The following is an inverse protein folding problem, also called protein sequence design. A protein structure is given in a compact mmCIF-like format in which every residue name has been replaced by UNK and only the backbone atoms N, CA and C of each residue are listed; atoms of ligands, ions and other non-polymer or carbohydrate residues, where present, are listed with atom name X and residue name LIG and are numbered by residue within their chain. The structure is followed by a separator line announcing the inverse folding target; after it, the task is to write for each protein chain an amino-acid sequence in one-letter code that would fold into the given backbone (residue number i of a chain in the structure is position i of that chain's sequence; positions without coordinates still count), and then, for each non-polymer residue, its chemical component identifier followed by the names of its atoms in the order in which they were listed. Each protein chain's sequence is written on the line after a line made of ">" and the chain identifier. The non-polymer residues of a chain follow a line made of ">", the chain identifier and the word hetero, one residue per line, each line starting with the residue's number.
data_IF_008587767652
#
_entry.id   IF_008587767652
#
_cell.length_a   1.000
_cell.length_b   1.000
_cell.length_c   1.000
_cell.angle_alpha   90.00
_cell.angle_beta   90.00
_cell.angle_gamma   90.00
#
_symmetry.space_group_name_H-M   'P 1'
#
loop_
_entity.id
_entity.type
_entity.pdbx_description
1 polymer ?
#
# COMPACT_ATOMS: atom_id res chain seq x y z
N UNK A 1 3.42 -6.70 -38.08
CA UNK A 1 3.65 -6.13 -36.99
C UNK A 1 4.01 -6.87 -35.70
N UNK A 2 3.19 -7.59 -35.47
CA UNK A 2 2.38 -8.55 -34.04
C UNK A 2 3.95 -9.36 -34.07
N UNK A 3 4.05 -10.33 -35.10
CA UNK A 3 5.24 -11.19 -34.87
C UNK A 3 7.10 -10.40 -34.70
N UNK A 4 6.71 -9.29 -35.35
CA UNK A 4 8.44 -8.73 -35.32
C UNK A 4 8.33 -7.98 -33.51
N UNK A 5 7.09 -7.21 -33.13
CA UNK A 5 7.10 -6.95 -31.82
C UNK A 5 7.10 -8.47 -30.37
N UNK A 6 6.88 -9.17 -30.97
CA UNK A 6 6.88 -10.29 -30.31
C UNK A 6 8.40 -10.86 -30.33
N UNK A 7 9.07 -11.24 -31.50
CA UNK A 7 10.30 -11.34 -31.44
C UNK A 7 11.38 -9.93 -30.79
N UNK A 8 11.08 -9.02 -30.45
CA UNK A 8 11.32 -7.78 -29.96
C UNK A 8 11.45 -8.13 -28.32
N UNK A 9 10.19 -8.10 -28.29
CA UNK A 9 9.01 -8.70 -26.75
C UNK A 9 10.61 -10.07 -25.81
N UNK A 10 10.32 -10.99 -26.99
CA UNK A 10 11.89 -12.14 -26.41
C UNK A 10 13.25 -11.74 -26.36
N UNK A 11 13.91 -10.75 -26.08
CA UNK A 11 15.28 -10.34 -26.40
C UNK A 11 15.12 -9.86 -24.62
N UNK A 12 14.21 -9.31 -23.96
CA UNK A 12 14.14 -8.77 -22.55
C UNK A 12 13.72 -9.55 -21.62
N UNK A 13 14.30 -9.74 -20.27
CA UNK A 13 13.81 -10.74 -19.06
C UNK A 13 13.01 -9.52 -18.07
N UNK A 14 13.29 -8.50 -18.13
CA UNK A 14 12.65 -7.57 -17.74
C UNK A 14 11.44 -6.24 -18.51
N UNK A 15 10.36 -6.09 -18.05
CA UNK A 15 9.28 -4.74 -18.90
C UNK A 15 9.39 -4.36 -17.46
N UNK A 16 9.64 -2.61 -18.21
CA UNK A 16 9.07 -1.56 -17.03
C UNK A 16 8.01 -1.06 -18.14
N UNK A 17 7.61 -0.39 -17.25
CA UNK A 17 5.62 0.19 -18.06
C UNK A 17 5.36 1.54 -16.51
N UNK A 18 4.21 1.95 -16.82
CA UNK A 18 3.50 3.08 -16.22
C UNK A 18 2.01 2.69 -16.34
N UNK A 19 1.64 1.82 -15.63
CA UNK A 19 -0.21 1.50 -15.81
C UNK A 19 0.23 0.47 -16.64
N UNK A 20 0.78 -0.31 -17.59
CA UNK A 20 0.79 -1.45 -18.47
C UNK A 20 0.23 -2.80 -17.87
N UNK A 21 0.42 -2.87 -16.27
CA UNK A 21 -0.72 -4.08 -15.84
C UNK A 21 -2.51 -4.33 -16.38
N UNK A 22 -2.76 -3.25 -16.26
CA UNK A 22 -4.13 -2.54 -16.48
C UNK A 22 -4.69 -2.66 -17.59
N UNK A 23 -3.26 -1.82 -18.32
CA UNK A 23 -3.86 -1.20 -19.49
C UNK A 23 -3.02 -1.84 -20.68
N UNK A 24 -1.53 -1.81 -21.07
CA UNK A 24 -1.30 -2.24 -22.41
C UNK A 24 -1.34 -3.81 -22.55
N UNK A 25 -0.64 -4.16 -21.39
CA UNK A 25 -0.59 -5.59 -21.74
C UNK A 25 -1.99 -6.44 -21.74
N UNK A 26 -2.91 -6.21 -21.08
CA UNK A 26 -4.02 -7.01 -21.56
C UNK A 26 -4.59 -6.43 -23.21
N UNK A 27 -4.55 -5.06 -23.57
CA UNK A 27 -4.65 -4.60 -24.78
C UNK A 27 -3.74 -5.48 -25.93
N UNK A 28 -2.51 -5.54 -25.69
CA UNK A 28 -1.88 -6.62 -26.77
C UNK A 28 -2.08 -7.87 -26.43
N UNK A 29 -2.16 -8.64 -25.39
CA UNK A 29 -2.91 -9.75 -24.75
C UNK A 29 -3.74 -10.02 -25.79
N UNK A 30 -4.81 -9.11 -25.65
CA UNK A 30 -6.13 -9.36 -26.73
C UNK A 30 -6.07 -9.23 -28.15
N UNK A 31 -4.79 -8.69 -28.36
CA UNK A 31 -4.33 -8.19 -30.04
C UNK A 31 -3.74 -9.60 -30.32
N UNK A 32 -2.99 -10.16 -29.56
CA UNK A 32 -2.07 -11.74 -29.86
C UNK A 32 -3.61 -12.80 -30.25
N UNK A 33 -4.20 -12.98 -28.88
CA UNK A 33 -5.18 -13.57 -28.99
C UNK A 33 -6.31 -13.39 -30.23
N UNK A 34 -6.70 -12.16 -30.73
CA UNK A 34 -8.02 -12.46 -32.02
C UNK A 34 -6.73 -12.58 -32.99
N UNK A 35 -5.59 -12.52 -33.04
CA UNK A 35 -4.57 -12.92 -34.60
C UNK A 35 -4.13 -13.96 -34.07
N UNK A 36 -4.89 -14.96 -33.31
CA UNK A 36 -4.29 -16.52 -32.76
C UNK A 36 -3.18 -16.91 -33.17
N UNK A 37 -2.26 -15.98 -31.96
CA UNK A 37 -0.94 -16.08 -31.84
C UNK A 37 -1.06 -15.81 -30.08
N UNK A 38 0.00 -16.91 -29.06
CA UNK A 38 0.03 -16.83 -28.07
C UNK A 38 1.54 -16.31 -27.37
N UNK A 39 1.75 -16.53 -26.07
CA UNK A 39 2.64 -16.29 -25.84
C UNK A 39 3.68 -14.76 -25.57
N UNK A 40 3.27 -13.81 -24.79
CA UNK A 40 4.12 -12.86 -23.93
C UNK A 40 5.40 -13.33 -23.16
N UNK A 41 6.55 -13.14 -23.35
CA UNK A 41 7.56 -13.35 -22.45
C UNK A 41 7.29 -13.36 -20.79
N UNK A 42 7.43 -14.39 -20.40
CA UNK A 42 7.54 -14.40 -18.90
C UNK A 42 8.48 -13.44 -18.18
N UNK A 43 7.99 -12.22 -18.45
CA UNK A 43 8.73 -11.17 -18.27
C UNK A 43 8.69 -10.59 -16.17
N UNK A 44 9.76 -10.40 -15.49
CA UNK A 44 9.89 -9.65 -14.55
C UNK A 44 9.11 -8.18 -14.57
N UNK A 45 7.74 -7.71 -14.46
CA UNK A 45 7.24 -6.40 -14.78
C UNK A 45 7.52 -5.89 -13.83
N UNK A 46 8.10 -4.51 -13.51
CA UNK A 46 7.92 -3.06 -12.55
C UNK A 46 7.09 -2.64 -13.28
N UNK A 47 5.95 -2.64 -12.80
CA UNK A 47 4.92 -1.71 -13.40
C UNK A 47 5.18 -0.43 -12.23
N UNK A 48 5.07 0.69 -12.64
CA UNK A 48 6.02 2.07 -11.59
C UNK A 48 4.80 2.31 -11.04
N UNK A 49 3.47 2.62 -11.31
CA UNK A 49 2.28 3.23 -10.81
C UNK A 49 2.08 1.88 -9.51
N UNK A 50 2.13 0.97 -9.66
CA UNK A 50 2.04 0.09 -8.15
C UNK A 50 3.06 0.15 -7.50
N UNK A 51 4.18 0.40 -8.09
CA UNK A 51 5.49 1.00 -6.91
C UNK A 51 5.15 1.85 -6.25
N UNK A 52 5.06 3.31 -7.19
CA UNK A 52 4.78 4.59 -6.42
C UNK A 52 3.51 4.50 -5.59
N UNK A 53 2.51 3.85 -5.88
CA UNK A 53 1.30 4.15 -5.16
C UNK A 53 1.62 2.90 -3.59
N UNK A 54 2.88 2.31 -3.85
CA UNK A 54 3.09 1.32 -2.02
C UNK A 54 4.06 2.19 -1.78
N UNK A 55 4.67 2.74 -2.32
CA UNK A 55 5.88 3.82 -2.04
C UNK A 55 5.21 4.91 -1.02
N UNK A 56 4.31 5.83 -1.90
CA UNK A 56 3.77 6.62 -1.16
C UNK A 56 2.10 6.17 -1.31
N UNK A 57 1.96 5.58 0.03
CA UNK A 57 -0.05 5.38 0.22
C UNK A 57 -0.52 6.90 0.60
N UNK A 58 -1.54 7.06 -0.26
CA UNK A 58 -2.61 7.84 -0.08
C UNK A 58 -2.12 8.84 0.95
N UNK A 59 -2.69 10.36 -0.18
CA UNK A 59 -2.32 11.35 0.72
C UNK A 59 -1.05 12.23 0.38
N UNK A 60 0.30 11.71 0.44
CA UNK A 60 1.56 12.37 0.20
C UNK A 60 1.78 12.92 -1.04
N UNK A 61 1.18 12.68 -2.58
CA UNK A 61 1.04 13.01 -3.72
C UNK A 61 0.10 13.50 -4.24
N UNK A 62 -0.25 14.59 -5.12
CA UNK A 62 -1.54 15.34 -5.52
C UNK A 62 -2.43 14.18 -6.57
N UNK A 63 -1.16 13.43 -7.23
CA UNK A 63 -1.95 12.27 -7.85
C UNK A 63 -0.70 11.37 -8.46
N UNK A 64 -1.24 10.19 -9.05
CA UNK A 64 -0.42 9.34 -9.36
C UNK A 64 -0.89 8.85 -11.09
N UNK A 65 -0.63 10.30 -11.52
CA UNK A 65 -0.27 10.05 -13.41
C UNK A 65 0.85 10.34 -13.34
N UNK A 66 1.44 9.73 -14.52
CA UNK A 66 2.86 10.07 -14.98
C UNK A 66 3.79 11.71 -14.53
N UNK A 67 2.72 12.35 -14.99
CA UNK A 67 3.40 13.45 -15.00
C UNK A 67 3.06 14.25 -13.54
N UNK A 68 2.21 14.08 -12.65
CA UNK A 68 2.34 14.28 -11.54
C UNK A 68 3.44 14.22 -10.65
N UNK A 69 4.02 12.87 -11.18
CA UNK A 69 5.42 11.63 -10.31
C UNK A 69 6.39 12.90 -10.67
N UNK A 70 6.29 12.62 -11.77
CA UNK A 70 7.61 13.56 -12.53
C UNK A 70 7.93 15.16 -12.01
N UNK A 71 6.68 15.50 -11.78
CA UNK A 71 6.84 17.18 -11.58
C UNK A 71 7.18 16.50 -9.77
N UNK A 72 6.29 15.91 -8.71
CA UNK A 72 6.49 16.17 -7.83
C UNK A 72 7.91 15.35 -6.73
N UNK A 73 8.59 14.72 -8.02
CA UNK A 73 9.69 13.52 -7.64
C UNK A 73 11.16 14.15 -8.06
N UNK A 74 10.99 14.58 -9.24
CA UNK A 74 11.62 14.44 -10.29
C UNK A 74 12.22 16.10 -10.81
N UNK A 75 10.96 17.43 -9.86
CA UNK A 75 10.96 18.45 -10.71
C UNK A 75 10.97 19.07 -11.86
N UNK A 76 10.62 18.17 -12.84
CA UNK A 76 9.90 18.11 -13.63
C UNK A 76 8.94 18.06 -14.06
N UNK A 77 8.49 19.47 -14.78
CA UNK A 77 7.01 19.88 -15.02
C UNK A 77 7.49 19.81 -16.50
N UNK A 78 5.96 19.12 -17.00
CA UNK A 78 5.64 19.43 -18.40
C UNK A 78 5.23 20.62 -18.72
N UNK A 79 5.51 21.51 -19.61
CA UNK A 79 4.55 22.63 -20.32
C UNK A 79 4.23 21.78 -21.94
N UNK A 80 2.76 22.55 -21.91
CA UNK A 80 2.67 22.20 -23.54
C UNK A 80 2.13 20.78 -23.85
N UNK A 81 1.97 19.83 -22.71
CA UNK A 81 1.92 18.55 -23.48
C UNK A 81 0.21 18.26 -23.96
N UNK A 82 0.20 17.55 -25.06
CA UNK A 82 -1.14 16.69 -25.64
C UNK A 82 -1.53 16.26 -24.81
N UNK A 83 -3.04 16.41 -24.72
CA UNK A 83 -3.45 15.04 -23.72
C UNK A 83 -3.88 13.73 -24.15
N UNK A 84 -2.98 13.16 -22.90
CA UNK A 84 -3.27 11.41 -23.51
C UNK A 84 -4.17 10.95 -24.11
N UNK A 85 -5.70 11.94 -24.06
CA UNK A 85 -6.99 11.27 -24.05
C UNK A 85 -7.76 11.75 -25.76
N UNK A 86 -6.57 12.79 -26.52
CA UNK A 86 -6.63 13.21 -27.70
C UNK A 86 -5.94 12.25 -28.41
N UNK A 87 -4.73 11.69 -28.19
CA UNK A 87 -3.74 10.80 -28.97
C UNK A 87 -4.58 9.47 -29.60
N UNK A 88 -5.26 9.25 -29.00
CA UNK A 88 -6.02 8.14 -30.31
C UNK A 88 -6.40 8.54 -31.55
N UNK A 89 -7.36 9.75 -31.35
CA UNK A 89 -8.42 10.08 -32.47
C UNK A 89 -7.40 10.58 -33.40
N UNK A 90 -6.01 11.68 -32.85
CA UNK A 90 -5.16 12.27 -33.66
C UNK A 90 -4.46 10.79 -34.44
N UNK A 91 -4.36 9.65 -33.95
CA UNK A 91 -3.68 8.79 -34.92
C UNK A 91 -4.95 8.13 -36.00
N UNK A 92 -6.03 8.27 -35.46
CA UNK A 92 -7.33 7.39 -36.24
C UNK A 92 -7.16 8.36 -37.83
N UNK A 93 -7.17 9.66 -37.42
CA UNK A 93 -7.49 10.72 -38.38
C UNK A 93 -6.15 10.63 -39.09
N UNK A 94 -5.06 10.55 -38.32
CA UNK A 94 -3.79 10.28 -39.58
C UNK A 94 -3.63 8.87 -40.33
N UNK A 95 -4.39 7.38 -40.09
CA UNK A 95 -4.54 6.98 -40.18
C UNK A 95 -5.45 6.68 -41.72
N UNK A 96 -6.84 7.13 -41.31
CA UNK A 96 -7.57 7.08 -42.32
C UNK A 96 -8.23 8.17 -43.07
N UNK A 97 -7.56 9.60 -43.55
CA UNK A 97 -7.24 10.59 -43.97
C UNK A 97 -5.89 10.69 -44.50
N UNK A 98 -5.02 10.24 -43.60
CA UNK A 98 -3.50 10.74 -44.25
C UNK A 98 -3.44 12.43 -43.90
N UNK A 99 -3.80 12.63 -42.95
CA UNK A 99 -3.66 14.04 -42.44
C UNK A 99 -2.82 14.39 -41.29
N UNK A 100 -1.81 14.61 -41.47
CA UNK A 100 -0.94 15.29 -40.09
C UNK A 100 -1.37 16.75 -39.28
N UNK A 101 -2.57 16.18 -38.46
CA UNK A 101 -2.73 17.34 -38.07
C UNK A 101 -2.00 17.56 -36.54
N UNK A 102 -0.90 16.57 -35.86
CA UNK A 102 -0.85 16.36 -34.68
C UNK A 102 0.05 14.94 -34.32
N UNK A 103 0.75 14.60 -35.58
CA UNK A 103 1.52 12.93 -35.11
C UNK A 103 2.54 13.64 -34.47
N UNK A 104 3.33 14.50 -35.22
CA UNK A 104 4.54 15.26 -34.40
C UNK A 104 4.23 15.39 -32.51
N UNK A 105 3.26 15.99 -32.26
CA UNK A 105 3.18 15.85 -31.06
C UNK A 105 3.11 14.83 -30.59
N UNK A 106 2.23 13.70 -30.86
CA UNK A 106 2.08 12.27 -30.52
C UNK A 106 3.60 11.59 -30.10
N UNK A 107 4.38 12.11 -31.41
CA UNK A 107 5.34 11.65 -31.05
C UNK A 107 6.63 12.00 -29.88
N UNK A 108 6.14 13.17 -29.81
CA UNK A 108 6.90 14.12 -28.82
C UNK A 108 6.47 13.77 -27.52
N UNK A 109 5.00 13.41 -27.45
CA UNK A 109 4.40 13.33 -25.67
C UNK A 109 4.76 11.49 -25.53
N UNK A 110 5.14 10.87 -26.13
CA UNK A 110 5.86 9.37 -26.48
C UNK A 110 7.26 9.52 -25.68
N UNK A 111 8.35 10.56 -26.60
CA UNK A 111 9.32 10.16 -26.11
C UNK A 111 9.42 10.76 -24.95
N UNK A 112 8.37 11.77 -24.55
CA UNK A 112 8.40 12.14 -23.26
C UNK A 112 7.95 11.40 -21.90
N UNK A 113 6.77 10.86 -22.37
CA UNK A 113 6.83 9.50 -21.49
C UNK A 113 7.94 8.64 -21.31
N UNK A 114 8.01 7.86 -22.10
CA UNK A 114 9.79 6.88 -22.07
C UNK A 114 10.79 7.67 -21.31
N UNK A 115 11.19 8.86 -21.45
CA UNK A 115 12.17 9.88 -20.67
C UNK A 115 11.62 9.66 -19.43
N UNK A 116 10.77 9.96 -19.41
CA UNK A 116 10.00 10.47 -17.42
C UNK A 116 9.92 9.20 -17.12
N UNK A 117 9.76 8.08 -17.68
CA UNK A 117 9.33 6.24 -17.31
C UNK A 117 10.59 6.16 -16.89
N UNK A 118 11.91 6.45 -17.77
CA UNK A 118 13.11 5.79 -17.23
C UNK A 118 13.57 6.73 -16.26
N UNK A 119 13.51 7.75 -15.77
CA UNK A 119 14.00 8.60 -14.84
C UNK A 119 13.13 8.54 -13.35
N UNK A 120 11.71 7.99 -13.76
CA UNK A 120 11.20 7.36 -12.35
C UNK A 120 11.49 6.03 -12.00
N UNK A 121 11.54 5.01 -13.18
CA UNK A 121 12.15 3.85 -12.64
C UNK A 121 13.52 4.28 -11.76
N UNK A 122 14.46 5.14 -12.49
CA UNK A 122 15.49 5.17 -11.41
C UNK A 122 15.25 5.98 -10.15
N UNK A 123 14.60 6.54 -10.20
CA UNK A 123 13.82 7.47 -8.63
C UNK A 123 13.53 6.25 -7.85
N UNK A 124 12.70 5.09 -7.97
CA UNK A 124 12.82 4.02 -7.55
C UNK A 124 13.72 3.36 -7.32
N UNK A 125 14.33 3.27 -7.99
CA UNK A 125 15.63 2.01 -7.61
C UNK A 125 16.38 2.96 -6.51
N UNK A 126 16.50 4.46 -6.43
CA UNK A 126 17.26 5.93 -5.71
C UNK A 126 16.31 5.23 -4.53
N UNK A 127 15.05 5.50 -4.11
CA UNK A 127 14.16 5.35 -2.97
C UNK A 127 14.36 4.47 -2.24
N UNK A 128 14.61 2.91 -3.19
CA UNK A 128 14.63 1.73 -3.01
C UNK A 128 16.15 1.27 -1.83
N UNK A 129 17.04 2.02 -2.46
CA UNK A 129 18.50 1.69 -2.24
C UNK A 129 18.45 2.85 -1.00
N UNK A 130 18.15 4.07 -0.97
CA UNK A 130 18.26 5.14 0.09
C UNK A 130 17.37 5.21 1.49
N UNK A 131 17.33 3.69 1.88
CA UNK A 131 16.67 3.62 3.05
C UNK A 131 17.28 4.17 4.47
N UNK A 132 17.82 5.44 4.54
CA UNK A 132 18.40 5.95 5.64
C UNK A 132 17.73 6.89 5.57
N UNK A 133 17.58 7.85 4.81
CA UNK A 133 17.11 8.92 4.29
C UNK A 133 15.64 9.88 3.61
N UNK A 134 14.92 8.54 3.88
CA UNK A 134 14.10 8.52 3.14
C UNK A 134 12.82 8.85 4.44
N UNK A 135 11.70 9.82 4.03
CA UNK A 135 10.52 10.12 4.75
C UNK A 135 9.56 8.94 5.70
N UNK A 136 8.89 9.27 6.74
CA UNK A 136 8.42 8.49 7.34
C UNK A 136 7.40 7.15 6.64
N UNK A 137 6.95 8.37 5.85
CA UNK A 137 5.54 7.89 4.61
C UNK A 137 5.91 6.36 3.83
N UNK A 138 7.46 7.28 3.44
CA UNK A 138 7.79 6.32 2.25
C UNK A 138 8.54 5.05 3.14
N UNK A 139 9.28 4.97 4.05
CA UNK A 139 9.87 4.21 4.76
C UNK A 139 8.82 2.88 5.04
N UNK A 140 7.62 3.24 5.45
CA UNK A 140 6.55 2.75 5.34
C UNK A 140 6.27 1.74 4.42
N UNK A 141 6.54 2.14 2.94
CA UNK A 141 5.71 1.92 1.90
C UNK A 141 7.09 1.22 1.71
N UNK A 142 8.39 1.23 1.63
CA UNK A 142 9.39 0.11 1.33
C UNK A 142 9.62 -1.22 2.42
N UNK A 143 8.86 -1.19 3.40
CA UNK A 143 8.72 -2.30 4.38
C UNK A 143 7.40 -3.06 3.92
N UNK A 144 6.42 -2.62 2.79
CA UNK A 144 5.31 -3.31 2.51
C UNK A 144 6.42 -3.57 1.00
N UNK A 145 7.34 -3.20 0.19
CA UNK A 145 7.72 -3.60 -0.73
C UNK A 145 8.61 -4.57 -0.68
N UNK A 146 9.40 -4.98 0.68
CA UNK A 146 10.16 -6.11 1.49
C UNK A 146 9.18 -7.20 1.51
N UNK A 147 8.74 -6.89 2.07
CA UNK A 147 7.34 -7.95 2.40
C UNK A 147 6.86 -9.04 1.23
N UNK A 148 6.78 -8.20 0.20
CA UNK A 148 6.49 -8.65 -1.20
C UNK A 148 7.60 -9.69 -1.67
N UNK A 149 8.66 -9.33 -1.79
CA UNK A 149 9.67 -9.82 -1.86
C UNK A 149 10.13 -10.59 -1.11
N UNK A 150 9.38 -11.13 -0.04
CA UNK A 150 9.46 -12.37 1.15
C UNK A 150 11.37 -11.41 2.03
N UNK A 151 11.71 -10.52 1.97
CA UNK A 151 12.59 -10.14 3.20
C UNK A 151 11.88 -9.45 4.41
N UNK A 152 11.32 -10.47 5.06
CA UNK A 152 10.59 -10.18 6.33
C UNK A 152 11.54 -9.10 7.32
N UNK A 153 12.65 -9.98 7.39
CA UNK A 153 13.59 -8.76 8.72
C UNK A 153 14.04 -7.87 8.25
N UNK A 154 14.16 -7.56 7.32
CA UNK A 154 14.49 -6.22 6.75
C UNK A 154 13.56 -5.06 6.44
N UNK A 155 12.31 -5.71 6.14
CA UNK A 155 10.36 -4.85 6.69
C UNK A 155 10.19 -4.38 7.71
N UNK A 156 10.94 -5.40 8.92
CA UNK A 156 10.66 -5.61 10.14
C UNK A 156 11.60 -4.50 11.17
N UNK A 157 13.43 -4.37 10.54
CA UNK A 157 13.56 -3.68 10.83
C UNK A 157 13.09 -2.06 10.54
N UNK A 158 13.18 -1.56 9.47
CA UNK A 158 13.14 -0.81 8.69
C UNK A 158 11.43 -0.18 9.76
N UNK A 159 10.41 -0.58 9.85
CA UNK A 159 9.29 -0.66 10.90
C UNK A 159 9.68 -0.17 12.46
N UNK A 160 10.38 -1.26 12.69
CA UNK A 160 10.84 -1.22 14.12
C UNK A 160 11.75 0.65 14.67
N UNK A 161 12.57 0.77 13.55
CA UNK A 161 13.32 2.12 13.49
C UNK A 161 12.36 3.06 13.58
N UNK A 162 11.40 3.06 12.57
CA UNK A 162 10.39 4.33 12.44
C UNK A 162 9.54 4.40 13.94
N UNK A 163 9.27 2.98 14.32
CA UNK A 163 8.42 3.56 16.15
C UNK A 163 8.92 4.01 17.05
N UNK A 164 11.02 3.22 16.74
CA UNK A 164 11.92 3.70 17.94
C UNK A 164 11.95 5.60 17.79
N UNK A 165 12.09 6.04 16.55
CA UNK A 165 11.90 7.67 16.25
C UNK A 165 10.68 8.28 16.67
N UNK A 166 9.41 7.73 15.96
CA UNK A 166 8.19 7.90 16.96
C UNK A 166 8.28 8.48 18.26
N UNK A 167 8.64 7.89 19.15
CA UNK A 167 8.66 7.03 20.64
C UNK A 167 9.83 8.34 21.16
N UNK A 168 10.89 8.38 20.75
CA UNK A 168 11.67 9.79 20.61
C UNK A 168 11.46 11.21 20.66
N UNK A 169 10.90 11.40 19.60
CA UNK A 169 10.32 12.54 18.70
C UNK A 169 8.67 12.81 19.58
N UNK A 170 8.11 12.20 20.57
CA UNK A 170 6.73 12.51 21.06
C UNK A 170 7.81 13.01 22.21
N UNK A 171 8.73 12.52 22.73
CA UNK A 171 9.49 13.09 24.10
C UNK A 171 9.95 14.08 24.14
N UNK A 172 10.15 14.82 22.99
CA UNK A 172 10.92 15.94 22.60
C UNK A 172 10.18 17.00 22.02
N UNK A 173 9.41 17.57 23.30
CA UNK A 173 8.52 19.16 23.05
C UNK A 173 8.82 20.41 22.49
N UNK A 174 10.48 20.12 21.56
CA UNK A 174 10.49 21.52 21.04
C UNK A 174 10.64 20.99 19.26
N UNK A 175 10.41 19.90 19.18
CA UNK A 175 9.78 19.12 17.47
C UNK A 175 8.91 19.60 16.94
N UNK A 176 9.21 21.34 16.37
CA UNK A 176 7.81 21.67 15.66
C UNK A 176 7.37 21.46 14.40
N UNK A 177 7.85 20.29 14.08
CA UNK A 177 6.65 19.68 13.12
C UNK A 177 6.49 18.45 13.66
N UNK A 178 4.60 17.98 13.45
CA UNK A 178 4.80 16.50 13.97
C UNK A 178 5.44 15.84 13.27
N UNK A 179 6.07 14.63 14.17
CA UNK A 179 6.27 13.77 13.58
C UNK A 179 5.67 12.70 13.16
N UNK A 180 5.56 12.69 11.53
CA UNK A 180 4.48 11.34 10.56
C UNK A 180 4.07 10.39 11.64
N UNK A 181 3.42 10.39 12.47
CA UNK A 181 3.57 9.03 12.79
C UNK A 181 3.20 7.78 12.56
N UNK A 182 3.64 6.68 12.69
CA UNK A 182 3.07 5.42 12.12
C UNK A 182 1.69 5.33 12.08
N UNK A 183 0.86 5.49 11.20
CA UNK A 183 -0.40 5.36 10.74
C UNK A 183 -1.19 3.93 11.03
N UNK A 184 -2.59 4.06 11.03
CA UNK A 184 -3.06 3.16 11.45
C UNK A 184 -2.58 1.19 10.85
N UNK A 185 -2.50 1.47 9.66
CA UNK A 185 -1.92 0.17 8.46
C UNK A 185 -0.44 -0.24 8.90
N UNK A 186 0.26 0.77 9.12
CA UNK A 186 1.84 0.26 9.38
C UNK A 186 1.58 -0.26 10.83
N UNK A 187 0.98 0.32 11.63
CA UNK A 187 1.08 -0.45 13.28
C UNK A 187 0.56 -1.89 13.29
N UNK A 188 -0.53 -1.72 12.37
CA UNK A 188 -1.09 -3.60 12.20
C UNK A 188 -0.39 -4.35 11.81
N UNK A 189 0.54 -3.99 10.54
CA UNK A 189 1.13 -4.47 9.98
C UNK A 189 2.58 -5.34 11.04
N UNK A 190 3.37 -3.98 11.48
CA UNK A 190 4.18 -4.63 12.84
C UNK A 190 3.72 -5.00 13.25
N UNK A 191 2.60 -5.06 14.25
CA UNK A 191 1.72 -5.54 15.09
C UNK A 191 1.97 -7.07 14.82
N UNK A 192 1.66 -7.75 13.26
CA UNK A 192 1.68 -9.03 12.64
C UNK A 192 2.95 -9.67 12.04
N UNK A 193 3.98 -8.78 12.36
CA UNK A 193 4.83 -9.24 12.02
C UNK A 193 6.09 -9.77 13.16
N UNK A 194 5.51 -9.00 14.47
CA UNK A 194 5.70 -9.35 16.02
C UNK A 194 4.95 -10.72 16.55
N UNK A 195 3.84 -10.96 16.06
CA UNK A 195 3.20 -12.23 16.24
C UNK A 195 3.87 -13.23 15.57
N UNK A 196 4.54 -12.97 14.37
CA UNK A 196 5.28 -14.23 13.10
C UNK A 196 6.11 -15.00 14.11
N UNK A 197 7.30 -13.69 14.55
CA UNK A 197 8.16 -13.75 15.11
C UNK A 197 8.06 -14.56 16.82
N UNK A 198 7.04 -15.07 16.92
CA UNK A 198 6.35 -14.88 18.49
C UNK A 198 7.05 -13.70 19.22
N UNK A 199 7.02 -12.92 19.33
CA UNK A 199 7.26 -11.60 19.38
C UNK A 199 5.71 -11.21 20.05
N UNK A 200 4.96 -11.62 21.01
CA UNK A 200 3.85 -11.29 21.52
C UNK A 200 3.80 -9.79 22.29
N UNK A 201 4.91 -9.73 22.98
CA UNK A 201 4.60 -8.73 24.23
C UNK A 201 4.51 -7.30 23.19
N UNK A 202 5.64 -7.42 22.13
CA UNK A 202 6.17 -6.57 21.30
C UNK A 202 4.33 -6.29 20.58
N UNK A 203 3.96 -7.27 19.90
CA UNK A 203 2.78 -7.00 19.06
C UNK A 203 1.70 -6.49 20.08
N UNK A 204 1.84 -6.93 20.86
CA UNK A 204 0.89 -6.29 22.05
C UNK A 204 0.72 -4.50 22.50
N UNK A 205 1.93 -4.46 22.39
CA UNK A 205 2.01 -2.78 22.31
C UNK A 205 1.68 -2.27 21.24
N UNK A 206 1.89 -2.93 20.22
CA UNK A 206 1.51 -2.10 18.47
C UNK A 206 -0.22 -1.93 19.10
N UNK A 207 -1.01 -2.96 18.91
CA UNK A 207 -2.17 -2.99 18.91
C UNK A 207 -2.75 -2.28 19.57
N UNK A 208 -2.19 -1.88 21.69
CA UNK A 208 -2.52 -1.41 22.33
C UNK A 208 -2.45 0.73 21.97
N UNK A 209 -1.36 0.66 20.98
CA UNK A 209 -1.15 1.66 20.48
C UNK A 209 -2.41 2.40 19.38
N UNK A 210 -2.94 1.25 18.51
CA UNK A 210 -4.10 0.87 17.06
C UNK A 210 -5.44 1.28 18.19
N UNK A 211 -5.73 0.60 19.16
CA UNK A 211 -6.69 0.71 20.14
C UNK A 211 -7.33 2.42 20.39
N UNK A 212 -5.74 3.03 21.45
CA UNK A 212 -5.40 3.91 21.86
C UNK A 212 -6.12 4.90 21.11
N UNK A 213 -5.81 5.17 19.67
CA UNK A 213 -5.38 6.31 18.79
C UNK A 213 -6.64 6.25 18.01
N UNK A 214 -7.33 4.88 17.48
CA UNK A 214 -8.28 4.60 16.59
C UNK A 214 -9.38 4.42 16.81
N UNK A 215 -9.76 3.72 18.22
CA UNK A 215 -10.85 2.61 18.51
C UNK A 215 -11.00 1.94 17.99
N UNK A 216 -10.37 1.44 17.66
CA UNK A 216 -10.04 0.07 16.22
C UNK A 216 -11.06 -0.77 17.12
N UNK A 217 -11.73 -1.59 16.84
CA UNK A 217 -12.46 -2.71 17.38
C UNK A 217 -11.99 -4.36 16.98
N UNK A 218 -11.15 -4.43 15.65
CA UNK A 218 -10.77 -5.30 15.37
C UNK A 218 -9.01 -5.32 15.90
N UNK A 219 -8.30 -4.51 15.98
CA UNK A 219 -7.35 -4.56 17.00
C UNK A 219 -7.26 -4.98 17.99
N UNK A 220 -8.49 -4.13 19.23
CA UNK A 220 -8.77 -4.77 20.07
C UNK A 220 -9.33 -6.14 20.39
N UNK A 221 -10.15 -6.73 19.57
CA UNK A 221 -10.35 -8.24 19.49
C UNK A 221 -9.04 -9.02 19.35
N UNK A 222 -8.14 -8.76 18.33
CA UNK A 222 -6.85 -9.26 18.22
C UNK A 222 -5.98 -9.20 19.24
N UNK A 223 -5.58 -8.43 20.30
CA UNK A 223 -5.61 -7.83 21.73
C UNK A 223 -5.78 -8.64 22.69
N UNK A 224 -7.08 -8.98 22.78
CA UNK A 224 -7.70 -9.93 23.55
C UNK A 224 -7.55 -11.03 23.42
N UNK A 225 -7.35 -11.91 22.06
CA UNK A 225 -6.75 -13.06 21.59
C UNK A 225 -5.69 -13.05 22.63
N UNK A 226 -4.91 -12.19 21.96
CA UNK A 226 -3.30 -12.05 22.14
C UNK A 226 -3.17 -12.65 23.92
N UNK A 227 -3.55 -11.84 24.19
CA UNK A 227 -3.36 -11.74 26.40
C UNK A 227 -3.94 -12.91 26.92
N UNK A 228 -5.60 -13.48 25.67
CA UNK A 228 -6.01 -14.61 26.61
C UNK A 228 -4.75 -16.08 26.27
N UNK A 229 -4.46 -16.09 24.63
CA UNK A 229 -3.82 -17.28 24.58
C UNK A 229 -2.42 -17.46 24.45
N UNK A 230 -1.50 -16.01 24.31
CA UNK A 230 0.04 -16.30 24.28
C UNK A 230 -0.07 -15.40 26.06
N UNK A 231 -0.15 -14.37 25.98
CA UNK A 231 0.50 -13.32 27.27
C UNK A 231 -0.21 -13.95 28.79
N UNK A 232 -1.12 -14.70 29.01
CA UNK A 232 -1.94 -15.60 29.86
C UNK A 232 -2.41 -14.20 30.90
N UNK A 233 -2.73 -13.05 30.13
CA UNK A 233 -3.06 -11.50 30.93
C UNK A 233 -4.65 -12.03 30.73
N UNK A 234 -5.09 -13.05 31.57
CA UNK A 234 -6.81 -12.89 31.41
C UNK A 234 -7.61 -12.37 31.59
N UNK A 235 -7.09 -11.46 32.76
CA UNK A 235 -8.36 -10.11 33.44
C UNK A 235 -8.21 -8.85 32.21
N UNK A 236 -6.63 -8.83 31.34
CA UNK A 236 -6.78 -7.80 30.69
C UNK A 236 -7.61 -7.85 29.10
N UNK A 237 -7.30 -9.38 29.16
CA UNK A 237 -8.53 -10.04 27.92
C UNK A 237 -9.68 -9.79 28.32
N UNK A 238 -10.38 -9.98 29.48
CA UNK A 238 -12.20 -9.91 29.89
C UNK A 238 -11.95 -8.57 29.83
N UNK A 239 -10.71 -7.24 29.84
CA UNK A 239 -11.42 -5.84 29.72
C UNK A 239 -11.83 -5.08 28.59
N UNK A 240 -10.61 -6.14 27.75
CA UNK A 240 -10.72 -5.87 26.25
C UNK A 240 -12.24 -6.38 25.74
N UNK A 241 -12.82 -7.61 26.32
CA UNK A 241 -13.58 -7.90 25.43
C UNK A 241 -14.85 -7.23 25.83
N UNK A 242 -15.25 -7.24 27.38
CA UNK A 242 -16.00 -5.99 28.05
C UNK A 242 -16.30 -4.87 27.12
N UNK A 243 -14.99 -4.15 26.75
CA UNK A 243 -15.53 -2.89 26.25
C UNK A 243 -15.95 -3.11 24.30
N UNK A 244 -15.34 -4.37 23.98
CA UNK A 244 -16.18 -4.53 22.69
C UNK A 244 -17.67 -4.86 22.88
N UNK A 245 -17.83 -5.69 23.80
CA UNK A 245 -19.80 -5.67 24.35
C UNK A 245 -20.40 -4.16 24.21
N UNK A 246 -19.92 -3.43 24.81
CA UNK A 246 -20.73 -2.09 25.46
C UNK A 246 -20.87 -1.66 23.49
N UNK A 247 -19.88 -1.28 22.96
CA UNK A 247 -19.34 -1.13 21.39
C UNK A 247 -20.83 -1.50 20.86
N UNK A 248 -21.06 -2.82 20.77
CA UNK A 248 -22.01 -3.19 20.30
C UNK A 248 -23.39 -3.31 20.85
N UNK A 249 -23.73 -2.74 21.93
CA UNK A 249 -24.90 -2.29 22.80
C UNK A 249 -25.32 -1.11 23.14
N UNK A 250 -25.00 0.23 22.09
CA UNK A 250 -24.66 1.09 21.96
C UNK A 250 -25.16 1.97 20.54
N UNK A 251 -26.60 1.69 19.94
CA UNK A 251 -27.65 2.07 19.08
C UNK A 251 -27.02 3.56 18.92
N UNK A 252 -26.22 3.73 17.30
CA UNK A 252 -25.31 3.91 16.15
C UNK A 252 -25.71 6.34 17.02
N UNK A 253 -24.69 6.92 17.11
CA UNK A 253 -24.42 7.81 16.83
C UNK A 253 -23.99 8.16 15.37
N UNK A 254 -24.63 8.52 14.50
CA UNK A 254 -24.43 9.12 13.15
C UNK A 254 -22.94 7.79 12.61
N UNK A 255 -23.39 7.22 11.86
CA UNK A 255 -22.56 6.53 11.12
C UNK A 255 -22.19 7.41 9.56
N UNK A 256 -20.81 8.38 9.79
CA UNK A 256 -20.59 9.26 8.95
C UNK A 256 -19.98 8.47 8.01
N UNK A 257 -19.58 8.36 6.83
CA UNK A 257 -18.60 7.62 5.69
C UNK A 257 -17.38 7.16 6.25
N UNK A 258 -16.26 8.16 7.21
CA UNK A 258 -15.81 7.00 7.70
C UNK A 258 -15.58 6.55 8.76
N UNK A 259 -16.44 6.18 9.41
CA UNK A 259 -16.77 4.88 9.89
C UNK A 259 -16.87 3.55 9.03
N UNK A 260 -16.53 3.40 8.03
CA UNK A 260 -16.62 2.56 6.68
C UNK A 260 -15.38 1.96 6.49
N UNK A 261 -14.56 2.74 6.59
CA UNK A 261 -12.97 2.38 6.58
C UNK A 261 -12.62 1.46 7.85
N UNK A 262 -12.85 1.59 8.79
CA UNK A 262 -12.51 0.73 9.83
C UNK A 262 -12.97 -0.61 9.92
N UNK A 263 -13.64 -1.07 8.92
CA UNK A 263 -13.96 -2.15 8.62
C UNK A 263 -14.01 -3.25 7.54
N UNK A 264 -13.59 -2.17 6.13
CA UNK A 264 -13.28 -3.82 5.60
C UNK A 264 -12.28 -3.98 5.18
N UNK A 265 -11.26 -3.96 6.08
CA UNK A 265 -9.99 -4.51 5.85
C UNK A 265 -9.39 -5.50 7.30
N UNK A 266 -10.04 -6.20 8.15
CA UNK A 266 -9.38 -6.39 9.22
C UNK A 266 -10.85 -7.54 9.61
N UNK A 267 -10.51 -9.10 8.98
CA UNK A 267 -11.10 -10.24 9.29
C UNK A 267 -12.66 -10.30 10.05
N UNK A 268 -12.91 -11.79 10.46
CA UNK A 268 -14.29 -11.60 11.46
C UNK A 268 -14.54 -11.25 12.03
N UNK A 269 -15.51 -10.02 12.69
CA UNK A 269 -15.67 -9.32 13.91
C UNK A 269 -16.53 -10.64 14.16
N UNK A 270 -16.52 -10.39 15.92
CA UNK A 270 -17.70 -11.47 16.28
C UNK A 270 -18.57 -10.70 16.62
N UNK A 271 -20.00 -11.76 16.30
CA UNK A 271 -21.13 -11.03 17.04
C UNK A 271 -20.94 -10.83 18.51
N UNK A 272 -22.07 -10.07 19.05
CA UNK A 272 -22.29 -10.16 20.45
C UNK A 272 -22.41 -10.96 21.19
N UNK A 273 -23.10 -12.36 21.10
CA UNK A 273 -23.37 -13.77 21.36
C UNK A 273 -21.97 -14.62 21.68
N UNK A 274 -21.13 -14.18 20.75
CA UNK A 274 -19.56 -14.68 20.84
C UNK A 274 -19.01 -14.15 20.91
N UNK A 275 -19.01 -12.41 21.52
CA UNK A 275 -18.03 -11.99 22.62
C UNK A 275 -18.49 -12.28 23.69
N UNK A 276 -19.97 -12.61 24.28
CA UNK A 276 -20.36 -12.73 25.67
C UNK A 276 -20.23 -14.24 26.03
N UNK A 277 -20.07 -15.29 24.68
CA UNK A 277 -19.54 -16.30 24.86
C UNK A 277 -18.19 -16.66 25.46
N UNK A 278 -17.20 -15.63 24.98
CA UNK A 278 -16.13 -15.30 25.05
C UNK A 278 -15.75 -14.40 26.72
N UNK A 279 -16.78 -13.77 26.86
CA UNK A 279 -16.39 -13.43 28.56
C UNK A 279 -16.17 -14.21 29.54
N UNK A 280 -17.86 -15.22 29.01
CA UNK A 280 -18.26 -16.10 29.76
C UNK A 280 -17.02 -17.36 30.04
N UNK A 281 -16.42 -17.52 28.94
CA UNK A 281 -15.11 -18.38 29.03
C UNK A 281 -13.94 -17.86 29.81
N UNK A 282 -13.83 -16.38 29.59
CA UNK A 282 -12.29 -15.83 30.51
C UNK A 282 -12.98 -16.38 32.09
N UNK A 283 -13.88 -15.53 32.38
CA UNK A 283 -14.44 -15.62 33.67
C UNK A 283 -13.98 -17.22 34.28
N UNK A 284 -14.52 -17.94 33.86
CA UNK A 284 -14.08 -19.12 34.22
C UNK A 284 -13.16 -19.61 34.14
N UNK A 285 -12.19 -18.98 32.92
CA UNK A 285 -10.60 -19.23 33.17
C UNK A 285 -9.58 -18.60 34.64
N UNK A 286 -10.45 -17.25 34.71
CA UNK A 286 -10.10 -16.89 36.08
C UNK A 286 -10.25 -17.03 37.29
N UNK A 287 -11.28 -18.03 37.17
CA UNK A 287 -12.25 -18.27 39.02
C UNK A 287 -11.08 -20.14 39.04
N UNK A 288 -10.69 -20.58 38.03
CA UNK A 288 -10.05 -21.76 38.04
C UNK A 288 -8.08 -21.22 38.06
N UNK A 289 -7.97 -21.51 39.69
CA UNK A 289 -6.54 -21.14 39.33
C UNK A 289 -5.66 -22.39 39.07
#
# INVERSE_FOLDING_TARGET
>A
YLDYLLSVFQNFSYLVSYNGKTFDIPLIRNRLIMNRKTGLPGWIHFDLLHIFRRLFPSRSLPGYKQKDLEAELLQARREDDLPGEEIPQIYFDYVKYGHDNGMERVFQHNILDLQGMVLLFLEAVRLYDGREGARQALRSGLARILLRNKRVEEALQILEELQTLEELNQHNVEAQALPEQLRYSDLLLLASLYRQQKRYNQSARMLELVVRRYDCPYARLSLARLMEHQLKQLEHALLHTNVLIQGCEEPDGEATVESDIRYRSAGRMLTLDELEHRKARLQRKIQKP
#
